data_IF_044140993181
#
_entry.id   IF_044140993181
#
_cell.length_a   1.000
_cell.length_b   1.000
_cell.length_c   1.000
_cell.angle_alpha   90.00
_cell.angle_beta   90.00
_cell.angle_gamma   90.00
#
_symmetry.space_group_name_H-M   'P 1'
#
loop_
_entity.id
_entity.type
_entity.pdbx_description
1 polymer ?
#
# COMPACT_ATOMS: atom_id res chain seq x y z
N UNK A 1 4.46 -11.01 11.57
CA UNK A 1 5.24 -10.55 10.68
C UNK A 1 6.06 -11.47 9.53
N UNK A 2 6.82 -12.88 9.53
CA UNK A 2 6.70 -13.43 7.73
C UNK A 2 5.18 -13.51 7.49
N UNK A 3 4.03 -13.79 8.08
CA UNK A 3 2.66 -13.86 7.21
C UNK A 3 2.75 -13.03 6.42
N UNK A 4 2.67 -11.77 7.04
CA UNK A 4 2.35 -10.37 6.62
C UNK A 4 3.28 -9.93 5.20
N UNK A 5 3.93 -10.47 5.04
CA UNK A 5 5.87 -10.19 4.09
C UNK A 5 5.02 -11.16 3.11
N UNK A 6 4.83 -12.31 2.98
CA UNK A 6 3.66 -13.45 2.10
C UNK A 6 2.58 -13.07 1.25
N UNK A 7 2.02 -12.15 2.41
CA UNK A 7 0.55 -11.79 2.21
C UNK A 7 0.68 -10.72 1.32
N UNK A 8 1.67 -9.71 1.82
CA UNK A 8 1.85 -8.02 0.75
C UNK A 8 2.62 -8.91 -0.57
N UNK A 9 3.32 -9.99 -0.82
CA UNK A 9 3.51 -10.24 -1.97
C UNK A 9 2.21 -10.54 -3.23
N UNK A 10 1.32 -11.42 -1.93
CA UNK A 10 0.28 -11.83 -2.75
C UNK A 10 -0.63 -10.88 -3.03
N UNK A 11 -1.16 -9.55 -2.45
CA UNK A 11 -1.58 -8.37 -2.58
C UNK A 11 -1.11 -7.52 -3.60
N UNK A 12 0.88 -7.42 -3.96
CA UNK A 12 0.91 -6.80 -4.93
C UNK A 12 0.58 -7.52 -6.33
N UNK A 13 0.76 -8.63 -6.12
CA UNK A 13 0.40 -9.69 -7.64
C UNK A 13 -1.00 -9.12 -8.16
N UNK A 14 -1.87 -9.60 -6.77
CA UNK A 14 -3.52 -8.66 -7.18
C UNK A 14 -3.57 -7.80 -7.75
N UNK A 15 -2.69 -6.61 -7.19
CA UNK A 15 -2.53 -5.38 -7.23
C UNK A 15 -2.24 -5.11 -8.78
N UNK A 16 -1.25 -5.59 -8.99
CA UNK A 16 -1.03 -5.50 -10.86
C UNK A 16 -2.79 -6.42 -11.34
N UNK A 17 -3.11 -7.15 -11.80
CA UNK A 17 -3.85 -7.48 -12.11
C UNK A 17 -5.28 -6.83 -12.45
N UNK A 18 -5.67 -6.21 -11.44
CA UNK A 18 -6.66 -5.37 -10.81
C UNK A 18 -5.71 -3.64 -11.83
N UNK A 19 -4.64 -3.47 -12.11
CA UNK A 19 -4.57 -2.34 -12.70
C UNK A 19 -4.59 -2.42 -14.20
N UNK A 20 -4.57 -4.41 -14.51
CA UNK A 20 -4.43 -4.39 -15.83
C UNK A 20 -6.48 -4.28 -15.97
N UNK A 21 -6.81 -4.92 -15.30
CA UNK A 21 -8.62 -4.92 -15.43
C UNK A 21 -9.08 -3.89 -16.11
N UNK A 22 -8.67 -2.80 -15.43
CA UNK A 22 -9.12 -1.54 -15.35
C UNK A 22 -8.37 -0.41 -16.48
N UNK A 23 -7.19 -1.03 -17.22
CA UNK A 23 -6.56 -0.28 -18.26
C UNK A 23 -5.84 0.96 -17.72
N UNK A 24 -5.29 0.57 -16.64
CA UNK A 24 -4.76 1.68 -15.56
C UNK A 24 -2.87 1.32 -15.55
N UNK A 25 -2.24 2.45 -16.10
CA UNK A 25 -0.68 2.39 -15.99
C UNK A 25 -0.33 3.26 -14.62
N UNK A 26 0.76 2.83 -14.25
CA UNK A 26 1.47 3.68 -12.90
C UNK A 26 2.69 3.94 -13.83
N UNK A 27 2.77 4.92 -13.32
CA UNK A 27 4.34 6.07 -14.09
C UNK A 27 5.59 5.21 -13.58
N UNK A 28 5.63 4.83 -12.15
CA UNK A 28 6.76 4.17 -11.51
C UNK A 28 5.99 2.78 -11.16
N UNK A 29 7.31 2.33 -11.23
CA UNK A 29 6.79 0.73 -10.66
C UNK A 29 6.64 0.82 -8.98
N UNK A 30 5.45 0.39 -8.75
CA UNK A 30 4.88 0.19 -6.97
C UNK A 30 4.91 -1.08 -6.47
N UNK A 31 5.30 -1.12 -5.26
CA UNK A 31 4.70 -1.92 -4.67
C UNK A 31 4.93 -1.38 -3.13
N UNK A 32 3.67 -2.38 -2.18
CA UNK A 32 3.53 -1.94 -0.88
C UNK A 32 3.32 -3.15 -0.28
N UNK A 33 4.14 -2.48 1.22
CA UNK A 33 3.98 -3.86 2.41
C UNK A 33 3.01 -3.70 3.43
N UNK A 34 1.96 -4.61 2.73
CA UNK A 34 0.42 -4.67 4.31
C UNK A 34 0.85 -5.06 5.69
N UNK A 35 1.20 -4.57 6.48
CA UNK A 35 1.46 -5.23 7.94
C UNK A 35 0.32 -5.35 8.85
N UNK A 36 0.07 -6.43 9.72
CA UNK A 36 -0.82 -5.67 10.65
C UNK A 36 -0.40 -4.84 11.90
N UNK A 37 -0.74 -3.27 12.40
CA UNK A 37 -0.45 -3.10 13.04
C UNK A 37 0.03 -3.48 14.52
N UNK A 38 -0.50 -4.72 15.25
CA UNK A 38 -0.79 -5.15 16.54
C UNK A 38 0.37 -6.34 16.31
N UNK A 39 0.76 -6.59 15.04
CA UNK A 39 1.68 -7.60 14.61
C UNK A 39 3.38 -6.99 15.03
N UNK A 40 3.41 -5.59 14.61
CA UNK A 40 4.63 -4.87 14.38
C UNK A 40 5.05 -3.87 15.34
N UNK A 41 6.37 -4.16 15.90
CA UNK A 41 6.39 -2.21 16.59
C UNK A 41 6.78 -1.43 16.21
N UNK A 42 5.98 -0.98 15.10
CA UNK A 42 5.63 0.13 14.51
C UNK A 42 5.66 1.24 15.08
N UNK A 43 6.02 1.64 15.64
CA UNK A 43 5.97 3.27 16.98
C UNK A 43 5.01 4.01 15.55
N UNK A 44 3.72 3.92 15.95
CA UNK A 44 3.05 5.41 15.28
C UNK A 44 4.01 6.65 16.01
N UNK A 45 5.84 6.94 15.25
CA UNK A 45 6.20 7.91 15.60
C UNK A 45 5.51 8.96 14.39
N UNK A 46 5.14 10.07 15.28
CA UNK A 46 4.42 11.44 14.54
C UNK A 46 4.88 11.39 13.67
N UNK A 47 3.21 11.44 12.35
CA UNK A 47 3.24 11.18 11.10
C UNK A 47 3.01 12.99 11.03
N UNK A 48 4.59 13.41 10.52
CA UNK A 48 4.46 14.82 10.11
C UNK A 48 3.95 14.72 8.83
N UNK A 49 3.13 15.73 8.67
CA UNK A 49 2.53 16.35 7.14
C UNK A 49 3.39 15.67 6.18
N UNK A 50 3.25 14.77 5.47
CA UNK A 50 4.01 14.45 4.40
C UNK A 50 3.44 14.40 2.91
N UNK A 51 3.82 15.54 2.38
CA UNK A 51 3.47 15.83 0.59
C UNK A 51 3.79 14.83 0.01
N UNK A 52 3.36 13.66 -0.57
CA UNK A 52 3.66 12.75 -1.42
C UNK A 52 4.09 13.14 -2.35
N UNK A 53 4.54 12.62 -3.08
CA UNK A 53 5.45 13.67 -4.66
C UNK A 53 4.36 13.07 -5.60
N UNK A 54 3.86 14.05 -6.76
CA UNK A 54 3.26 13.69 -7.53
C UNK A 54 3.04 12.07 -8.14
N UNK A 55 4.12 11.90 -8.92
CA UNK A 55 4.78 10.58 -9.58
C UNK A 55 4.23 9.30 -8.53
N UNK A 56 3.97 9.46 -7.03
CA UNK A 56 3.15 8.42 -6.44
C UNK A 56 1.87 8.84 -5.69
N UNK A 57 1.34 9.66 -6.16
CA UNK A 57 0.51 9.76 -5.48
C UNK A 57 -1.23 9.01 -6.63
N UNK A 58 -0.90 8.81 -7.88
CA UNK A 58 -1.52 8.01 -8.38
C UNK A 58 -1.63 6.67 -8.28
N UNK A 59 -0.19 5.57 -7.64
CA UNK A 59 -0.08 4.52 -7.29
C UNK A 59 -0.45 4.23 -5.70
N UNK A 60 -0.60 5.30 -4.73
CA UNK A 60 -1.23 5.28 -3.15
C UNK A 60 -2.66 4.95 -3.63
N UNK A 61 -3.18 5.69 -4.49
CA UNK A 61 -4.68 6.25 -4.63
C UNK A 61 -5.23 5.11 -5.15
N UNK A 62 -4.73 4.50 -6.13
CA UNK A 62 -4.75 2.94 -6.86
C UNK A 62 -4.70 1.77 -5.81
N UNK A 63 -3.66 1.68 -5.16
CA UNK A 63 -3.83 0.95 -4.20
C UNK A 63 -4.99 1.02 -3.19
N UNK A 64 -5.39 1.94 -2.24
CA UNK A 64 -6.39 2.70 -1.52
C UNK A 64 -7.65 2.03 -2.23
N UNK A 65 -7.66 2.20 -3.32
CA UNK A 65 -9.07 1.85 -3.87
C UNK A 65 -9.31 0.34 -4.52
N UNK A 66 -7.85 -0.06 -5.00
CA UNK A 66 -7.67 -2.01 -4.94
C UNK A 66 -8.34 -2.57 -3.30
N UNK A 67 -7.34 -1.72 -2.41
CA UNK A 67 -7.32 -2.61 -1.12
C UNK A 67 -8.62 -2.46 -0.29
N UNK A 68 -9.57 -1.22 -0.68
CA UNK A 68 -11.48 -1.23 -0.17
C UNK A 68 -12.13 -2.08 -0.64
N UNK A 69 -12.03 -2.35 -1.89
CA UNK A 69 -12.62 -3.37 -2.98
C UNK A 69 -13.10 -4.84 -1.67
N UNK A 70 -11.74 -4.65 -1.06
CA UNK A 70 -10.72 -6.37 -0.84
C UNK A 70 -11.60 -6.87 0.62
N UNK A 71 -11.01 -5.05 1.69
CA UNK A 71 -11.15 -5.06 2.94
C UNK A 71 -11.78 -4.22 3.25
N UNK A 72 -13.13 -4.49 3.35
CA UNK A 72 -14.51 -3.44 3.81
C UNK A 72 -13.96 -3.34 5.41
N UNK A 73 -14.18 -2.22 6.04
CA UNK A 73 -13.92 -1.65 7.46
C UNK A 73 -12.15 -1.42 7.91
N UNK A 74 -11.31 -2.01 6.71
CA UNK A 74 -10.04 -1.14 7.53
C UNK A 74 -9.39 -0.30 6.77
N UNK A 75 -8.68 0.30 7.82
CA UNK A 75 -8.45 1.58 7.22
C UNK A 75 -6.11 1.19 6.91
N UNK A 76 -6.19 2.04 6.02
CA UNK A 76 -4.40 2.06 6.01
C UNK A 76 -3.76 3.14 6.31
N UNK A 77 -2.60 3.02 6.92
CA UNK A 77 -1.78 3.91 7.59
C UNK A 77 -0.53 4.05 6.65
N UNK A 78 -0.38 5.15 6.02
CA UNK A 78 0.76 4.58 5.26
C UNK A 78 2.30 5.33 6.36
N UNK A 79 3.49 4.36 6.29
CA UNK A 79 4.45 4.82 6.70
C UNK A 79 5.80 4.87 5.87
N UNK A 80 5.51 6.34 5.01
CA UNK A 80 6.39 6.94 3.71
C UNK A 80 7.82 6.59 4.13
N UNK A 81 8.01 6.91 5.78
CA UNK A 81 9.53 7.05 6.25
C UNK A 81 10.06 5.97 6.60
N UNK A 82 9.53 4.91 6.23
CA UNK A 82 10.17 3.40 6.18
C UNK A 82 10.32 2.79 4.74
N UNK A 83 10.35 3.71 3.74
CA UNK A 83 10.20 3.31 2.22
C UNK A 83 11.75 3.67 1.95
N UNK A 84 12.17 2.56 1.24
CA UNK A 84 13.92 3.05 0.55
C UNK A 84 13.22 3.20 -0.94
#
# INVERSE_FOLDING_TARGET
MFTDVNVSADLNRRFMEFLRDHNTELEINFSAYVLNAGAWPLSQTAISPFAIPQELEKSVQQFEAFYNTRFNGRKLTWLHHLCN
#
